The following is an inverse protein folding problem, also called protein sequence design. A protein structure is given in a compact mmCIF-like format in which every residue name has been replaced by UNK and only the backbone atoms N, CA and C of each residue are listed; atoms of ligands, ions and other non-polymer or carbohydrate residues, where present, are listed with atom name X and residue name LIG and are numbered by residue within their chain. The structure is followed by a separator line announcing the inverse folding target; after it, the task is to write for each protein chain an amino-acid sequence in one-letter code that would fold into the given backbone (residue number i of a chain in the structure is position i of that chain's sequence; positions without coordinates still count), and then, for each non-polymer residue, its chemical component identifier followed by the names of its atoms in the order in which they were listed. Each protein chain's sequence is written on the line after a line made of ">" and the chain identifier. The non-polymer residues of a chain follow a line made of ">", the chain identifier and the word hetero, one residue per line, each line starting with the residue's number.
data_IF_801257340743
#
_entry.id   IF_801257340743
#
_cell.length_a   1.000
_cell.length_b   1.000
_cell.length_c   1.000
_cell.angle_alpha   90.00
_cell.angle_beta   90.00
_cell.angle_gamma   90.00
#
_symmetry.space_group_name_H-M   'P 1'
#
loop_
_entity.id
_entity.type
_entity.pdbx_description
1 polymer ?
#
# COMPACT_ATOMS: atom_id res chain seq x y z
N UNK A 1 35.45 38.13 11.39
CA UNK A 1 34.56 37.95 10.12
C UNK A 1 33.75 36.90 10.65
N UNK A 2 32.38 37.07 10.75
CA UNK A 2 31.81 35.51 11.49
C UNK A 2 31.45 34.39 10.21
N UNK A 3 31.89 33.48 10.40
CA UNK A 3 32.12 32.18 9.72
C UNK A 3 29.95 32.04 9.10
N UNK A 4 30.01 32.34 8.31
CA UNK A 4 28.57 32.03 8.02
C UNK A 4 27.88 30.63 8.44
N UNK A 5 27.18 30.25 8.98
CA UNK A 5 25.85 28.78 9.01
C UNK A 5 26.39 28.25 7.86
N UNK A 6 26.71 27.03 7.53
CA UNK A 6 26.41 26.37 6.17
C UNK A 6 25.13 25.79 6.18
N UNK A 7 23.76 26.33 5.46
CA UNK A 7 22.76 25.41 5.12
C UNK A 7 22.38 24.65 4.11
N UNK A 8 21.88 23.01 4.33
CA UNK A 8 21.79 22.75 2.91
C UNK A 8 20.20 22.69 3.12
N UNK A 9 19.70 22.26 1.85
CA UNK A 9 18.96 22.44 1.03
C UNK A 9 18.20 20.78 1.23
N UNK A 10 16.83 20.39 1.56
CA UNK A 10 16.97 18.64 1.35
C UNK A 10 15.55 18.75 0.58
N UNK A 11 15.02 18.06 -0.25
CA UNK A 11 13.93 17.62 -1.04
C UNK A 11 13.42 16.81 0.12
N UNK A 12 11.96 17.12 0.68
CA UNK A 12 11.42 16.26 1.34
C UNK A 12 10.78 15.39 0.89
N UNK A 13 10.05 15.15 -0.60
CA UNK A 13 9.70 14.21 -1.11
C UNK A 13 10.89 12.76 -1.54
N UNK A 14 11.75 13.18 -1.90
CA UNK A 14 12.98 12.18 -1.68
C UNK A 14 14.36 12.51 -1.35
N UNK A 15 14.73 13.24 -0.27
CA UNK A 15 15.37 13.63 0.65
C UNK A 15 16.83 14.07 -0.70
N UNK A 16 16.90 14.55 -2.13
CA UNK A 16 17.57 15.12 -1.97
C UNK A 16 18.49 16.04 -1.32
N UNK A 17 19.83 15.99 -1.78
CA UNK A 17 20.32 17.47 -1.07
C UNK A 17 21.22 18.33 -2.19
N UNK A 18 20.78 19.30 -1.48
CA UNK A 18 21.39 20.91 -2.88
C UNK A 18 21.94 21.70 -1.80
N UNK A 19 22.75 22.37 -2.16
CA UNK A 19 23.73 23.61 -1.37
C UNK A 19 22.49 25.04 -1.37
N UNK A 20 22.18 24.89 -2.33
CA UNK A 20 20.83 26.32 -2.81
C UNK A 20 19.25 25.51 -2.80
N UNK A 21 18.63 26.41 -2.69
CA UNK A 21 16.84 26.16 -2.59
C UNK A 21 17.01 26.50 -4.20
N UNK A 22 16.30 25.22 -4.58
CA UNK A 22 15.85 24.85 -6.03
C UNK A 22 14.07 25.02 -5.99
N UNK A 23 13.66 25.86 -7.41
CA UNK A 23 12.23 25.47 -7.38
C UNK A 23 11.36 24.06 -7.51
N UNK A 24 12.40 23.04 -8.24
CA UNK A 24 12.31 21.76 -8.78
C UNK A 24 13.01 20.97 -8.30
N UNK A 25 12.79 19.99 -7.33
CA UNK A 25 13.55 18.80 -7.40
C UNK A 25 14.45 18.18 -8.44
N UNK A 26 15.64 17.80 -8.92
CA UNK A 26 16.54 17.21 -10.25
C UNK A 26 16.15 15.85 -9.84
N UNK A 27 15.75 15.32 -8.87
CA UNK A 27 16.18 13.77 -8.61
C UNK A 27 14.73 13.46 -8.78
N UNK A 28 13.38 14.23 -8.41
CA UNK A 28 12.32 13.58 -8.57
C UNK A 28 11.54 14.26 -8.96
N UNK A 29 11.26 15.69 -9.60
CA UNK A 29 10.58 16.24 -10.34
C UNK A 29 9.44 17.17 -9.41
N UNK A 30 9.26 17.14 -8.40
CA UNK A 30 8.45 17.41 -7.48
C UNK A 30 9.21 19.39 -7.43
N UNK A 31 7.75 20.04 -7.64
CA UNK A 31 8.14 21.44 -6.87
C UNK A 31 7.56 21.99 -5.81
N UNK A 32 8.56 22.62 -5.49
CA UNK A 32 8.23 23.21 -4.07
C UNK A 32 8.73 22.67 -2.90
N UNK A 33 9.16 21.40 -2.86
CA UNK A 33 9.87 20.13 -2.08
C UNK A 33 10.78 20.71 -1.26
N UNK A 34 12.02 21.66 -1.51
CA UNK A 34 13.39 22.08 -0.21
C UNK A 34 12.80 22.97 0.30
N UNK A 35 13.16 22.27 1.64
CA UNK A 35 13.53 22.94 3.16
C UNK A 35 15.27 23.05 3.42
N UNK A 36 14.93 24.41 3.94
CA UNK A 36 16.55 24.56 4.60
C UNK A 36 16.90 23.70 6.27
N UNK A 37 17.95 23.33 5.77
CA UNK A 37 18.58 22.48 7.29
C UNK A 37 19.81 23.59 7.43
N UNK A 38 19.61 23.96 8.53
CA UNK A 38 21.01 24.96 9.40
C UNK A 38 21.72 23.50 9.58
N UNK A 39 22.90 23.26 9.40
CA UNK A 39 24.38 22.71 9.93
C UNK A 39 25.08 23.69 10.68
N UNK A 40 24.53 23.26 12.14
CA UNK A 40 25.37 24.11 13.42
C UNK A 40 26.81 23.19 13.02
N UNK A 41 28.11 24.14 12.67
CA UNK A 41 29.41 23.38 12.55
C UNK A 41 29.89 23.46 14.01
N UNK A 42 29.39 23.15 14.76
CA UNK A 42 29.76 22.87 16.06
C UNK A 42 30.67 21.55 16.15
N UNK A 43 31.78 21.65 15.34
CA UNK A 43 32.78 20.63 15.88
C UNK A 43 33.88 21.85 16.45
N UNK A 44 33.68 21.71 17.88
CA UNK A 44 34.90 22.01 19.08
C UNK A 44 35.78 21.34 18.78
N UNK A 45 37.34 21.84 17.92
CA UNK A 45 38.32 21.38 18.46
C UNK A 45 38.41 21.23 19.41
N UNK A 46 38.94 19.99 20.47
CA UNK A 46 39.48 19.45 21.78
C UNK A 46 39.19 18.33 22.62
N UNK A 47 39.23 17.33 22.30
CA UNK A 47 40.23 16.39 23.02
C UNK A 47 40.80 15.53 22.24
N UNK A 48 42.09 14.73 21.97
CA UNK A 48 42.59 13.91 21.54
C UNK A 48 42.40 13.03 22.59
N UNK A 49 41.33 12.35 21.89
CA UNK A 49 41.12 10.90 22.99
C UNK A 49 41.97 10.07 22.04
N UNK A 50 42.85 9.47 22.93
CA UNK A 50 43.85 8.28 22.29
C UNK A 50 43.17 6.97 21.34
N UNK A 51 44.28 7.84 20.04
CA UNK A 51 43.89 6.44 19.10
C UNK A 51 44.17 5.29 19.12
N UNK A 52 44.00 4.50 20.21
CA UNK A 52 43.98 3.17 20.92
C UNK A 52 43.20 2.15 21.15
N UNK A 53 41.67 2.57 21.08
CA UNK A 53 40.73 1.92 21.69
C UNK A 53 39.77 1.76 20.22
N UNK A 54 40.18 2.34 19.22
CA UNK A 54 39.14 1.92 17.91
C UNK A 54 39.66 1.05 16.88
N UNK A 55 40.35 0.47 17.17
CA UNK A 55 41.12 -1.18 16.65
C UNK A 55 40.85 -2.68 16.76
N UNK A 56 39.82 -2.47 17.58
CA UNK A 56 39.37 -3.58 17.66
C UNK A 56 37.47 -4.61 17.70
N UNK A 57 36.96 -3.25 17.03
CA UNK A 57 36.30 -3.74 15.88
C UNK A 57 36.22 -3.49 14.72
N UNK A 58 36.93 -3.56 13.88
CA UNK A 58 37.10 -4.05 12.52
C UNK A 58 36.70 -5.62 12.39
N UNK A 59 35.54 -5.79 12.01
CA UNK A 59 34.56 -7.32 11.63
C UNK A 59 35.40 -7.40 10.85
N UNK A 60 36.71 -8.65 11.18
CA UNK A 60 37.47 -8.97 9.27
C UNK A 60 36.08 -9.14 8.65
N UNK A 61 36.18 -8.42 7.38
CA UNK A 61 35.23 -9.04 6.05
C UNK A 61 35.47 -9.86 5.36
N UNK A 62 34.70 -11.28 5.97
CA UNK A 62 34.34 -12.57 5.37
C UNK A 62 33.94 -12.78 4.11
N UNK A 63 34.94 -13.08 2.59
CA UNK A 63 34.24 -13.17 1.52
C UNK A 63 34.28 -14.45 1.65
N UNK A 64 32.79 -14.91 1.21
CA UNK A 64 32.71 -16.57 1.08
C UNK A 64 31.90 -16.20 0.07
N UNK A 65 31.95 -17.72 -1.15
CA UNK A 65 31.56 -18.23 -1.81
C UNK A 65 30.00 -18.50 -2.16
N UNK A 66 29.32 -17.97 -2.56
CA UNK A 66 27.40 -17.72 -2.92
C UNK A 66 27.28 -19.27 -2.59
N UNK A 67 27.73 -20.23 -3.21
CA UNK A 67 27.18 -21.68 -3.32
C UNK A 67 27.75 -21.96 -1.59
N UNK A 68 28.32 -21.52 -0.52
CA UNK A 68 28.60 -21.71 0.83
C UNK A 68 27.57 -20.93 1.87
N UNK A 69 26.64 -20.23 1.27
CA UNK A 69 25.40 -19.24 1.88
C UNK A 69 24.40 -20.34 1.91
N UNK A 70 23.86 -20.51 2.51
CA UNK A 70 22.81 -21.76 3.16
C UNK A 70 21.63 -20.91 3.42
N UNK A 71 20.94 -20.04 2.22
CA UNK A 71 19.85 -19.47 2.73
C UNK A 71 18.49 -20.61 3.00
N UNK A 72 17.60 -20.97 4.06
CA UNK A 72 16.59 -21.33 4.27
C UNK A 72 15.01 -20.14 3.68
N UNK A 73 14.80 -20.67 2.78
CA UNK A 73 13.23 -20.44 2.79
C UNK A 73 12.39 -20.69 3.77
N UNK A 74 12.58 -21.62 4.86
CA UNK A 74 12.34 -22.05 6.30
C UNK A 74 12.44 -20.91 7.40
N UNK A 75 13.31 -20.02 7.03
CA UNK A 75 13.75 -19.02 8.24
C UNK A 75 12.77 -17.93 8.27
N UNK A 76 12.00 -17.95 7.27
CA UNK A 76 10.70 -16.95 7.74
C UNK A 76 9.60 -16.62 8.63
N UNK A 77 9.51 -15.95 9.20
CA UNK A 77 8.69 -15.78 10.62
C UNK A 77 7.35 -15.49 10.01
N UNK A 78 6.28 -16.11 10.30
CA UNK A 78 5.06 -16.15 10.16
C UNK A 78 4.60 -14.93 11.57
N UNK A 79 4.12 -14.07 10.50
CA UNK A 79 3.16 -13.20 11.56
C UNK A 79 2.21 -13.66 12.35
N UNK A 80 0.93 -14.69 11.85
CA UNK A 80 0.03 -15.03 12.41
C UNK A 80 -1.22 -14.26 11.94
N UNK A 81 -1.09 -13.24 10.89
CA UNK A 81 -1.90 -12.89 9.97
C UNK A 81 -1.87 -13.04 8.68
N UNK A 82 -2.66 -13.54 7.97
CA UNK A 82 -2.37 -14.29 7.00
C UNK A 82 -2.53 -13.29 5.47
N UNK A 83 -2.78 -12.02 5.65
CA UNK A 83 -2.79 -10.96 4.98
C UNK A 83 -1.84 -10.34 4.70
N UNK A 84 -1.51 -10.16 6.41
CA UNK A 84 0.25 -9.44 6.15
C UNK A 84 1.85 -10.35 5.79
N UNK A 85 1.21 -11.82 6.22
CA UNK A 85 1.77 -13.02 5.17
C UNK A 85 2.19 -12.65 3.94
N UNK A 86 1.15 -12.50 3.19
CA UNK A 86 0.81 -12.35 2.10
C UNK A 86 1.81 -11.61 1.20
N UNK A 87 1.15 -9.92 2.00
CA UNK A 87 1.72 -9.04 1.36
C UNK A 87 3.73 -8.91 1.90
N UNK A 88 4.21 -9.48 2.83
CA UNK A 88 5.48 -9.75 2.78
C UNK A 88 5.72 -10.85 2.31
N UNK A 89 4.99 -12.10 1.50
CA UNK A 89 5.98 -12.60 0.58
C UNK A 89 5.97 -14.20 1.58
N UNK A 90 5.24 -14.09 2.04
CA UNK A 90 5.06 -15.44 3.33
C UNK A 90 5.81 -15.13 4.64
N UNK A 91 5.79 -14.22 5.12
CA UNK A 91 6.54 -13.90 6.37
C UNK A 91 7.71 -13.03 6.50
N UNK A 92 7.93 -12.77 7.56
CA UNK A 92 8.80 -11.95 7.92
C UNK A 92 10.43 -12.45 7.82
N UNK A 93 11.64 -11.92 7.20
CA UNK A 93 12.29 -12.13 6.47
C UNK A 93 13.75 -11.73 8.23
N UNK A 94 14.06 -12.91 8.82
CA UNK A 94 15.46 -11.90 9.81
C UNK A 94 16.58 -10.81 9.44
N UNK A 95 16.63 -10.74 10.28
CA UNK A 95 17.22 -8.96 9.62
C UNK A 95 16.86 -8.28 8.75
N UNK A 96 15.47 -8.16 8.05
CA UNK A 96 14.82 -7.32 7.79
C UNK A 96 13.96 -5.90 7.86
N UNK A 97 14.47 -4.94 7.21
CA UNK A 97 14.01 -3.39 7.95
C UNK A 97 12.85 -2.98 6.99
N UNK A 98 11.70 -3.39 7.80
CA UNK A 98 10.24 -2.80 7.13
C UNK A 98 9.74 -1.80 7.46
N UNK A 99 8.92 -0.77 6.49
CA UNK A 99 8.48 0.22 6.60
C UNK A 99 7.05 0.28 6.29
N UNK A 100 6.19 0.78 7.34
CA UNK A 100 4.89 0.56 7.05
C UNK A 100 4.24 1.95 7.22
N UNK A 101 3.79 2.13 5.93
CA UNK A 101 3.36 3.92 5.77
C UNK A 101 1.76 4.15 5.40
N UNK A 102 1.16 5.62 5.49
CA UNK A 102 0.19 6.06 5.37
C UNK A 102 -0.52 6.90 6.36
N UNK A 103 -1.21 7.20 5.89
CA UNK A 103 -2.51 8.44 6.67
C UNK A 103 -2.36 8.32 8.15
N UNK A 104 -2.10 9.30 9.05
CA UNK A 104 -2.75 9.29 10.13
C UNK A 104 -4.04 8.75 10.49
N UNK A 105 -4.09 7.94 11.66
CA UNK A 105 -5.05 7.20 11.86
C UNK A 105 -5.57 6.14 11.22
N UNK A 106 -4.84 5.53 10.17
CA UNK A 106 -5.21 4.37 9.18
C UNK A 106 -5.26 2.81 9.62
N UNK A 107 -4.48 2.87 10.40
CA UNK A 107 -4.18 1.54 11.55
C UNK A 107 -2.87 1.19 11.44
N UNK A 108 -1.79 1.87 11.38
CA UNK A 108 -0.60 0.91 11.79
C UNK A 108 -0.08 0.96 12.53
N UNK A 109 -0.50 1.36 14.01
CA UNK A 109 0.30 1.06 15.27
C UNK A 109 -0.57 0.27 15.30
N UNK A 110 -1.89 -0.09 14.90
CA UNK A 110 -2.89 -0.73 15.51
C UNK A 110 -2.39 -2.65 14.89
N UNK A 111 -2.04 -2.82 13.78
CA UNK A 111 -1.92 -4.14 12.91
C UNK A 111 -0.21 -4.10 13.28
N UNK A 112 0.74 -3.26 13.95
CA UNK A 112 2.15 -4.02 14.21
C UNK A 112 1.95 -4.12 16.17
N UNK A 113 1.04 -3.71 16.61
CA UNK A 113 0.48 -4.06 17.90
C UNK A 113 0.23 -5.42 18.04
N UNK A 114 -1.17 -6.08 17.23
CA UNK A 114 -1.83 -7.43 16.65
C UNK A 114 -0.65 -8.24 16.42
N UNK A 115 0.39 -8.06 15.46
CA UNK A 115 1.78 -8.52 15.20
C UNK A 115 2.46 -8.85 16.12
N UNK A 116 2.93 -7.62 16.80
CA UNK A 116 3.56 -7.99 18.47
C UNK A 116 3.01 -9.18 19.81
N UNK A 117 1.45 -9.03 19.79
CA UNK A 117 0.41 -9.80 20.30
C UNK A 117 0.47 -10.96 20.03
N UNK A 118 0.54 -11.79 18.54
CA UNK A 118 0.56 -12.96 18.09
C UNK A 118 2.37 -13.55 18.12
N UNK A 119 2.97 -12.40 18.40
CA UNK A 119 4.24 -12.97 17.79
C UNK A 119 4.96 -13.43 19.02
N UNK A 120 4.60 -12.61 20.33
CA UNK A 120 4.86 -12.26 21.84
C UNK A 120 4.61 -13.58 22.60
N UNK A 121 3.74 -14.67 21.89
CA UNK A 121 3.51 -15.93 22.49
C UNK A 121 4.26 -16.88 22.17
N UNK A 122 5.40 -16.91 21.61
CA UNK A 122 6.78 -17.50 21.55
C UNK A 122 8.41 -16.86 20.82
N UNK A 123 8.22 -15.64 20.94
CA UNK A 123 9.02 -14.84 20.82
C UNK A 123 9.39 -13.91 21.56
N UNK A 124 10.45 -12.75 22.01
CA UNK A 124 10.66 -12.00 22.63
C UNK A 124 10.53 -10.65 21.80
N UNK A 125 9.23 -9.98 21.78
CA UNK A 125 9.17 -8.42 21.27
C UNK A 125 9.45 -7.62 21.86
N UNK A 126 10.18 -6.53 21.08
CA UNK A 126 10.46 -5.36 21.77
C UNK A 126 9.46 -4.14 21.12
N UNK A 127 8.70 -3.24 21.95
CA UNK A 127 7.93 -2.22 21.08
C UNK A 127 8.49 -0.79 21.38
N UNK A 128 8.91 -0.01 20.88
CA UNK A 128 9.54 1.16 21.30
C UNK A 128 8.72 1.97 20.63
N UNK A 129 7.99 3.10 21.61
CA UNK A 129 7.26 4.05 21.49
C UNK A 129 7.98 5.31 21.68
N UNK A 130 7.49 6.40 20.57
CA UNK A 130 7.85 7.96 20.70
C UNK A 130 6.80 8.82 20.49
N UNK A 131 5.75 8.32 20.63
CA UNK A 131 4.43 9.35 20.22
C UNK A 131 3.92 8.97 21.47
N UNK A 132 3.33 7.84 22.51
CA UNK A 132 2.37 7.31 23.42
C UNK A 132 2.88 7.07 24.45
N UNK A 133 1.96 7.30 25.62
CA UNK A 133 2.93 6.33 27.09
C UNK A 133 2.86 5.22 26.99
N UNK A 134 3.11 4.48 27.91
CA UNK A 134 2.99 2.84 28.29
C UNK A 134 1.96 3.07 28.48
N UNK A 135 0.72 3.94 29.17
CA UNK A 135 -0.47 3.87 29.66
C UNK A 135 -1.62 3.85 28.80
N UNK A 136 -1.17 4.72 27.26
CA UNK A 136 -2.29 4.97 26.50
C UNK A 136 -1.92 3.50 25.62
N UNK A 137 -0.14 3.18 25.56
CA UNK A 137 -0.24 1.63 24.73
C UNK A 137 -1.45 0.60 25.42
N UNK A 138 -1.02 0.59 26.78
CA UNK A 138 -1.90 -0.46 27.49
C UNK A 138 -3.48 -0.36 27.09
N UNK A 139 -3.81 0.82 27.58
CA UNK A 139 -5.17 1.58 26.75
C UNK A 139 -5.95 0.81 25.83
N UNK A 140 -4.92 0.46 24.75
CA UNK A 140 -4.98 0.29 23.10
C UNK A 140 -5.27 -1.29 23.47
N UNK A 141 -4.14 -1.49 23.49
CA UNK A 141 -3.93 -3.11 23.98
C UNK A 141 -4.95 -4.15 24.52
N UNK A 142 -5.85 -3.26 25.67
CA UNK A 142 -6.75 -4.24 26.44
C UNK A 142 -8.00 -3.89 25.55
N UNK A 143 -8.37 -3.17 24.17
CA UNK A 143 -9.41 -3.55 23.48
C UNK A 143 -8.87 -5.28 22.37
N UNK A 144 -7.76 -5.04 22.60
CA UNK A 144 -7.30 -6.41 21.31
C UNK A 144 -7.18 -7.91 22.13
N UNK A 145 -7.25 -7.32 23.51
CA UNK A 145 -7.32 -9.14 24.30
C UNK A 145 -5.86 -8.77 25.01
N UNK A 146 -5.47 -10.33 25.65
CA UNK A 146 -4.10 -10.60 26.27
C UNK A 146 -3.32 -10.60 25.26
N UNK A 147 -2.21 -10.41 26.18
CA UNK A 147 -0.61 -10.23 25.44
C UNK A 147 0.07 -10.69 26.53
N UNK A 148 0.96 -11.65 25.74
CA UNK A 148 2.12 -12.53 27.05
C UNK A 148 2.45 -11.59 27.43
N UNK A 149 3.72 -12.10 27.98
CA UNK A 149 5.07 -11.37 29.29
C UNK A 149 6.25 -11.19 28.24
N UNK A 150 6.09 -12.18 27.24
CA UNK A 150 7.15 -11.49 26.20
C UNK A 150 7.16 -10.71 25.53
N UNK A 151 5.92 -9.66 25.48
CA UNK A 151 6.08 -8.24 24.92
C UNK A 151 6.53 -7.13 25.66
N UNK A 152 7.58 -6.50 25.39
CA UNK A 152 8.35 -5.61 26.35
C UNK A 152 7.94 -4.16 25.81
N UNK A 153 7.92 -3.14 26.33
CA UNK A 153 7.53 -1.44 26.06
C UNK A 153 8.81 -0.84 26.29
N UNK A 154 9.33 -0.29 25.57
CA UNK A 154 10.04 0.85 26.20
C UNK A 154 9.84 2.62 25.31
N UNK A 155 9.42 3.17 26.21
CA UNK A 155 8.98 4.71 25.85
C UNK A 155 10.17 5.37 25.69
N UNK A 156 10.97 5.97 24.80
CA UNK A 156 12.20 6.19 24.50
C UNK A 156 12.20 6.93 23.43
N UNK A 157 13.02 7.73 22.63
CA UNK A 157 13.22 8.16 21.44
C UNK A 157 15.00 8.54 21.01
N UNK A 158 15.29 8.76 22.25
CA UNK A 158 17.52 8.92 21.76
C UNK A 158 17.70 7.14 21.23
N UNK A 159 17.96 7.28 19.98
CA UNK A 159 18.78 6.17 19.48
C UNK A 159 20.01 5.87 19.90
N UNK A 160 20.77 6.53 20.70
CA UNK A 160 21.24 5.80 21.63
C UNK A 160 21.82 4.57 22.35
N UNK A 161 20.19 5.16 23.63
CA UNK A 161 19.86 4.51 24.23
C UNK A 161 18.85 3.51 23.95
N UNK A 162 18.34 3.53 23.14
CA UNK A 162 17.59 2.46 22.01
C UNK A 162 18.52 1.14 21.63
N UNK A 163 19.80 1.87 20.89
CA UNK A 163 20.68 0.70 20.36
C UNK A 163 21.06 -0.34 21.61
N UNK A 164 21.41 0.36 22.86
CA UNK A 164 22.21 -0.03 23.96
C UNK A 164 21.16 -1.27 24.56
N UNK A 165 19.33 -1.00 24.50
CA UNK A 165 18.66 -1.65 25.00
C UNK A 165 18.25 -2.60 23.82
N UNK A 166 18.09 -2.78 22.74
CA UNK A 166 17.97 -4.07 22.06
C UNK A 166 19.36 -4.64 21.64
N UNK A 167 20.72 -4.27 22.33
CA UNK A 167 21.68 -4.97 21.76
C UNK A 167 21.94 -6.10 23.28
N UNK A 168 21.31 -5.05 24.40
CA UNK A 168 21.46 -5.88 25.70
C UNK A 168 20.35 -7.09 25.81
N UNK A 169 19.04 -6.60 25.75
CA UNK A 169 18.15 -7.24 25.67
C UNK A 169 17.83 -8.62 24.44
N UNK A 170 18.53 -8.42 23.35
CA UNK A 170 18.65 -9.09 22.15
C UNK A 170 17.12 -9.70 21.99
N UNK A 171 16.21 -8.82 22.03
CA UNK A 171 14.82 -9.10 21.30
C UNK A 171 14.60 -9.81 19.79
N UNK A 172 14.06 -10.62 19.49
CA UNK A 172 13.46 -11.65 18.02
C UNK A 172 12.66 -10.72 17.26
N UNK A 173 12.45 -9.46 17.73
CA UNK A 173 11.67 -8.63 16.65
C UNK A 173 11.75 -7.62 17.19
N UNK A 174 11.78 -5.75 16.52
CA UNK A 174 12.12 -4.82 17.18
C UNK A 174 10.58 -3.63 16.20
N UNK A 175 9.57 -3.55 17.29
CA UNK A 175 8.90 -2.21 16.37
C UNK A 175 9.16 -0.89 16.79
N UNK A 176 9.30 0.11 15.93
CA UNK A 176 9.64 1.46 16.41
C UNK A 176 8.06 2.09 15.67
N UNK A 177 7.44 2.70 16.37
CA UNK A 177 6.34 4.11 16.61
C UNK A 177 6.93 5.13 17.18
N UNK A 178 6.54 6.19 16.13
CA UNK A 178 7.16 6.61 15.06
C UNK A 178 8.56 6.98 14.49
N UNK A 179 9.10 6.36 13.55
CA UNK A 179 10.50 6.68 12.78
C UNK A 179 10.91 8.62 13.33
N UNK A 180 9.54 9.37 13.42
CA UNK A 180 9.99 10.84 13.00
C UNK A 180 10.03 11.32 14.35
N UNK A 181 9.62 10.56 15.49
CA UNK A 181 10.24 11.25 16.89
C UNK A 181 11.62 10.74 17.11
N UNK A 182 11.76 9.54 16.86
CA UNK A 182 13.13 9.17 16.92
C UNK A 182 14.51 10.40 16.67
N UNK A 183 15.68 10.28 17.12
CA UNK A 183 16.72 11.27 17.05
C UNK A 183 18.15 10.95 17.57
N UNK A 184 19.06 11.28 17.22
CA UNK A 184 20.40 10.84 17.91
C UNK A 184 21.13 12.79 18.13
N UNK A 185 21.71 12.64 19.08
CA UNK A 185 22.55 14.05 19.76
C UNK A 185 23.67 14.29 18.83
N UNK A 186 24.12 13.15 17.62
CA UNK A 186 25.35 13.67 16.87
C UNK A 186 24.28 14.57 15.22
N UNK A 187 23.43 14.59 15.16
CA UNK A 187 22.28 15.15 14.37
C UNK A 187 22.09 16.34 15.10
N UNK A 188 22.69 17.24 14.54
CA UNK A 188 22.09 19.08 15.33
C UNK A 188 20.82 19.52 14.23
N UNK A 189 19.76 18.38 13.86
CA UNK A 189 18.97 18.95 13.16
C UNK A 189 17.48 18.50 14.21
N UNK A 190 16.41 18.92 14.11
CA UNK A 190 15.18 18.71 14.82
C UNK A 190 14.71 17.86 14.93
N UNK A 191 14.30 16.57 15.64
CA UNK A 191 13.46 15.29 15.81
C UNK A 191 12.34 15.48 14.31
N UNK A 192 12.55 14.64 13.66
CA UNK A 192 11.13 14.65 12.46
C UNK A 192 11.94 15.52 10.81
N UNK A 193 13.12 15.96 11.12
CA UNK A 193 14.04 16.27 10.17
C UNK A 193 14.15 15.24 9.12
N UNK A 194 14.74 15.55 8.21
CA UNK A 194 14.91 14.65 7.01
C UNK A 194 16.87 13.91 7.18
N UNK A 195 17.53 15.17 7.71
CA UNK A 195 18.68 14.36 8.37
C UNK A 195 18.30 13.19 9.43
N UNK A 196 17.60 13.61 10.80
CA UNK A 196 17.43 12.60 11.48
C UNK A 196 16.63 11.48 11.15
N UNK A 197 15.50 11.51 10.40
CA UNK A 197 15.03 10.18 9.99
C UNK A 197 16.03 9.02 9.16
N UNK A 198 16.65 9.72 8.74
CA UNK A 198 17.57 8.90 7.66
C UNK A 198 18.43 8.36 8.62
N UNK A 199 18.84 9.31 9.68
CA UNK A 199 20.41 8.51 10.38
C UNK A 199 19.55 7.78 11.33
N UNK A 200 18.49 7.69 11.95
CA UNK A 200 17.21 7.40 12.49
C UNK A 200 17.12 5.37 11.92
N UNK A 201 17.19 5.73 10.29
CA UNK A 201 16.84 4.59 9.76
C UNK A 201 18.23 4.03 9.19
N UNK A 202 19.41 4.52 9.32
CA UNK A 202 20.83 3.81 8.91
C UNK A 202 21.15 2.92 10.32
N UNK A 203 20.87 3.47 11.49
CA UNK A 203 21.27 2.92 12.83
C UNK A 203 20.05 1.84 12.96
N UNK A 204 19.05 1.86 12.86
CA UNK A 204 18.00 0.78 12.54
C UNK A 204 18.35 -0.56 11.48
N UNK A 205 18.60 -0.32 10.27
CA UNK A 205 18.96 -0.93 9.50
C UNK A 205 20.58 -1.47 9.71
N UNK A 206 21.85 -1.55 10.19
CA UNK A 206 22.67 -1.77 10.64
C UNK A 206 22.22 -2.71 11.92
N UNK A 207 21.28 -2.55 12.85
CA UNK A 207 20.83 -2.99 14.10
C UNK A 207 20.37 -4.37 13.22
N UNK A 208 18.89 -3.78 12.65
CA UNK A 208 18.76 -5.52 11.99
C UNK A 208 19.87 -6.27 10.96
N UNK A 209 20.64 -6.05 10.23
CA UNK A 209 21.27 -6.42 9.35
C UNK A 209 22.82 -7.57 10.33
N UNK A 210 23.43 -6.32 11.57
CA UNK A 210 23.89 -6.69 12.89
C UNK A 210 23.93 -8.14 13.41
N UNK A 211 22.25 -8.20 14.10
CA UNK A 211 22.05 -8.93 14.90
C UNK A 211 20.86 -9.97 14.21
N UNK A 212 20.86 -9.80 13.05
CA UNK A 212 19.74 -10.35 12.52
C UNK A 212 18.55 -10.67 12.91
N UNK A 213 18.10 -8.99 13.14
CA UNK A 213 16.46 -9.32 13.96
C UNK A 213 15.67 -8.43 13.33
N UNK A 214 14.77 -8.82 12.81
CA UNK A 214 13.63 -8.02 11.62
C UNK A 214 13.32 -7.02 12.66
N UNK A 215 13.39 -5.64 12.02
CA UNK A 215 12.44 -4.43 12.92
C UNK A 215 11.90 -3.94 11.66
N UNK A 216 10.73 -3.53 11.76
CA UNK A 216 9.49 -2.85 11.51
C UNK A 216 9.67 -1.12 12.05
N UNK A 217 9.41 -0.35 11.27
CA UNK A 217 9.39 0.98 11.62
C UNK A 217 7.68 1.93 11.08
N UNK A 218 7.06 2.52 11.48
CA UNK A 218 5.93 3.20 11.42
C UNK A 218 6.55 4.49 10.63
N UNK A 219 5.72 4.86 9.90
CA UNK A 219 6.20 6.18 9.12
C UNK A 219 4.77 7.28 8.34
N UNK A 220 4.58 8.38 9.37
CA UNK A 220 3.51 9.15 8.99
C UNK A 220 3.73 9.65 7.49
N UNK A 221 2.69 9.61 6.51
CA UNK A 221 2.44 10.61 5.57
C UNK A 221 2.14 11.53 5.90
N UNK A 222 2.89 13.03 5.47
CA UNK A 222 2.19 14.12 5.62
C UNK A 222 1.90 15.08 4.54
N UNK A 223 0.80 15.52 4.81
CA UNK A 223 0.15 16.24 3.39
C UNK A 223 0.88 18.09 3.35
N UNK A 224 1.66 18.58 4.96
CA UNK A 224 2.08 19.65 5.03
C UNK A 224 3.93 19.90 4.86
N UNK A 225 4.34 18.89 4.25
CA UNK A 225 5.86 19.53 4.21
C UNK A 225 6.88 19.88 4.97
N UNK A 226 6.24 19.83 6.46
CA UNK A 226 7.21 20.26 7.19
C UNK A 226 8.25 19.06 8.15
N UNK A 227 7.38 17.55 7.83
CA UNK A 227 7.99 16.40 8.71
C UNK A 227 8.52 15.43 7.23
N UNK A 228 9.67 14.64 7.40
CA UNK A 228 10.03 13.75 6.29
C UNK A 228 9.16 12.77 6.29
N UNK A 229 8.44 12.82 5.55
CA UNK A 229 7.35 11.61 4.60
C UNK A 229 8.67 10.32 4.63
N UNK A 230 7.71 9.31 4.28
CA UNK A 230 8.15 7.74 4.21
C UNK A 230 8.86 7.56 3.11
N UNK A 231 8.51 8.52 1.94
CA UNK A 231 9.11 8.29 0.68
C UNK A 231 10.95 8.59 0.72
N UNK A 232 11.24 9.47 1.74
CA UNK A 232 12.99 9.42 1.91
C UNK A 232 13.20 8.33 2.37
N UNK A 233 12.53 7.14 3.03
CA UNK A 233 12.94 6.07 3.73
C UNK A 233 13.03 4.78 2.81
N UNK A 234 12.16 4.88 2.11
CA UNK A 234 11.78 4.09 0.51
C UNK A 234 12.86 3.16 -0.09
N UNK A 235 14.23 4.01 -0.42
CA UNK A 235 16.08 3.37 -0.81
C UNK A 235 16.56 3.02 0.19
N UNK A 236 16.01 3.47 1.16
CA UNK A 236 16.88 3.20 2.57
C UNK A 236 16.64 1.36 2.87
N UNK A 237 15.10 0.90 3.12
CA UNK A 237 14.65 -0.29 3.87
C UNK A 237 14.28 -1.20 2.77
N UNK A 238 13.85 -2.88 3.47
CA UNK A 238 14.26 -3.71 2.70
C UNK A 238 12.64 -3.75 1.84
N UNK A 239 11.85 -3.77 2.50
CA UNK A 239 10.15 -3.80 2.57
C UNK A 239 9.55 -2.69 2.59
N UNK A 240 8.49 -1.98 1.81
CA UNK A 240 7.87 -0.58 2.29
C UNK A 240 6.48 -1.55 2.11
N UNK A 241 5.20 -1.32 2.96
CA UNK A 241 3.94 -1.58 3.23
C UNK A 241 3.56 -0.43 2.99
N UNK A 242 2.68 -0.01 2.71
CA UNK A 242 1.05 1.54 2.46
C UNK A 242 0.06 0.89 2.63
N UNK A 243 -0.62 1.33 4.27
CA UNK A 243 -1.88 1.88 4.40
C UNK A 243 -2.46 2.26 3.54
N UNK A 244 -3.63 2.16 2.47
CA UNK A 244 -4.48 2.81 1.84
C UNK A 244 -6.11 2.89 1.99
N UNK A 245 -6.68 3.78 2.31
CA UNK A 245 -8.30 3.75 2.35
C UNK A 245 -8.66 4.94 2.56
N UNK A 246 -10.34 5.05 2.82
CA UNK A 246 -11.05 6.26 3.38
C UNK A 246 -10.83 6.11 4.87
N UNK A 247 -11.13 7.08 5.36
CA UNK A 247 -11.07 6.88 6.96
C UNK A 247 -12.89 6.77 6.87
N UNK A 248 -13.70 7.33 6.15
CA UNK A 248 -15.06 6.73 6.63
C UNK A 248 -15.17 5.24 6.13
N UNK A 249 -14.40 4.47 5.19
CA UNK A 249 -14.29 3.16 4.49
C UNK A 249 -14.09 2.38 5.66
N UNK A 250 -14.55 1.32 5.58
CA UNK A 250 -14.36 0.28 6.74
C UNK A 250 -13.26 -0.62 6.81
N UNK A 251 -12.33 -0.56 5.41
CA UNK A 251 -11.50 -1.28 4.91
C UNK A 251 -10.43 -0.57 4.72
N UNK A 252 -9.19 -1.33 4.63
CA UNK A 252 -8.02 -0.99 4.86
C UNK A 252 -7.51 -2.14 3.99
N UNK A 253 -6.60 -1.79 2.96
CA UNK A 253 -5.41 -2.08 1.92
C UNK A 253 -4.35 -1.97 2.36
N UNK A 254 -3.48 -2.89 2.80
CA UNK A 254 -1.82 -3.05 2.88
C UNK A 254 -1.56 -3.49 1.65
N UNK A 255 -0.62 -2.23 0.94
CA UNK A 255 0.15 -2.85 -0.47
C UNK A 255 2.03 -2.59 -0.14
N UNK A 256 1.72 -3.96 -0.54
CA UNK A 256 3.55 -3.68 -0.89
C UNK A 256 4.06 -2.77 -2.30
N UNK A 257 4.99 -1.51 -1.65
CA UNK A 257 5.43 -0.80 -2.63
C UNK A 257 6.72 -0.98 -3.24
N UNK A 258 7.52 -1.99 -2.01
CA UNK A 258 9.03 -2.58 -2.26
C UNK A 258 8.97 -3.79 -1.44
N UNK A 259 9.50 -4.67 -2.22
CA UNK A 259 9.79 -5.62 -1.30
C UNK A 259 11.00 -6.81 -1.98
N UNK A 260 11.70 -7.07 -1.52
CA UNK A 260 13.36 -7.23 -2.01
C UNK A 260 13.05 -9.08 -1.86
N UNK A 261 12.13 -9.24 -0.88
CA UNK A 261 12.16 -10.70 -0.49
C UNK A 261 10.62 -11.18 -1.19
N UNK A 262 9.97 -10.78 -2.17
CA UNK A 262 8.68 -11.24 -2.09
C UNK A 262 8.06 -9.97 -3.44
N UNK A 263 6.87 -10.36 -4.25
CA UNK A 263 6.27 -9.71 -4.96
C UNK A 263 5.85 -8.16 -4.19
N UNK A 264 5.62 -7.16 -4.91
CA UNK A 264 5.04 -5.91 -4.57
C UNK A 264 3.68 -5.84 -5.05
N UNK A 265 3.01 -6.84 -5.99
CA UNK A 265 2.01 -6.90 -6.19
C UNK A 265 0.70 -7.08 -5.33
N UNK A 266 1.23 -8.56 -4.58
CA UNK A 266 -0.02 -8.64 -3.25
C UNK A 266 -0.47 -7.46 -2.89
N UNK A 267 -1.72 -7.61 -2.29
CA UNK A 267 -2.34 -6.51 -1.32
C UNK A 267 -2.59 -7.41 -0.32
N UNK A 268 -2.80 -7.05 1.20
CA UNK A 268 -3.48 -7.66 2.10
C UNK A 268 -5.06 -6.25 2.28
N UNK A 269 -6.16 -6.89 2.56
CA UNK A 269 -7.32 -6.56 3.03
C UNK A 269 -7.81 -6.58 4.18
N UNK A 270 -7.96 -5.86 5.33
CA UNK A 270 -8.62 -5.67 6.64
C UNK A 270 -10.02 -5.10 6.68
N UNK A 271 -10.34 -5.41 7.75
CA UNK A 271 -11.64 -4.57 8.18
C UNK A 271 -10.97 -3.77 9.42
N UNK A 272 -11.17 -2.39 9.67
CA UNK A 272 -11.20 -2.23 10.93
C UNK A 272 -12.22 -2.00 11.77
N UNK A 273 -12.21 -2.80 12.96
CA UNK A 273 -13.64 -2.98 14.21
C UNK A 273 -13.07 -2.40 15.72
N UNK A 274 -13.56 -2.71 16.16
CA UNK A 274 -13.27 -1.93 17.77
C UNK A 274 -12.37 -2.80 18.33
N UNK A 275 -12.39 -4.03 17.82
CA UNK A 275 -11.40 -4.92 18.83
C UNK A 275 -9.91 -4.71 17.69
N UNK A 276 -9.45 -3.91 16.70
CA UNK A 276 -8.72 -4.01 16.03
C UNK A 276 -8.69 -3.96 14.29
N UNK A 277 -7.07 -4.86 13.55
CA UNK A 277 -7.81 -4.62 12.35
C UNK A 277 -7.85 -6.46 11.91
N UNK A 278 -9.18 -6.50 11.64
CA UNK A 278 -9.49 -8.14 11.33
C UNK A 278 -8.94 -8.24 9.41
N UNK A 279 -8.45 -9.55 9.57
CA UNK A 279 -8.54 -9.94 8.07
C UNK A 279 -10.12 -10.22 7.17
N UNK A 280 -9.65 -9.90 6.00
CA UNK A 280 -10.93 -9.91 5.21
C UNK A 280 -10.27 -11.22 3.99
N UNK A 281 -11.10 -12.77 4.54
CA UNK A 281 -10.80 -13.39 3.91
C UNK A 281 -11.33 -13.67 2.51
N UNK A 282 -12.18 -13.14 1.99
CA UNK A 282 -12.99 -13.28 0.47
C UNK A 282 -13.58 -11.30 0.27
N UNK A 283 -12.64 -10.62 0.22
CA UNK A 283 -12.81 -9.25 -0.21
C UNK A 283 -14.07 -9.48 -1.41
N UNK A 284 -13.96 -10.22 -2.22
CA UNK A 284 -15.22 -10.01 -3.36
C UNK A 284 -16.60 -10.16 -2.80
N UNK A 285 -16.67 -10.67 -1.72
CA UNK A 285 -17.88 -11.49 -1.21
C UNK A 285 -18.71 -9.66 -0.25
N UNK A 286 -17.75 -9.45 0.05
CA UNK A 286 -17.98 -8.25 0.85
C UNK A 286 -18.50 -6.98 0.17
N UNK A 287 -17.36 -7.10 -1.32
CA UNK A 287 -17.49 -5.63 -1.87
C UNK A 287 -19.13 -5.70 -2.58
N UNK A 288 -19.46 -7.04 -2.49
CA UNK A 288 -21.05 -7.98 -3.22
C UNK A 288 -21.92 -6.97 -2.38
N UNK A 289 -21.40 -7.13 -1.24
CA UNK A 289 -22.58 -7.35 -0.02
C UNK A 289 -23.92 -6.11 -0.16
N UNK A 290 -24.43 -5.98 -0.09
CA UNK A 290 -25.53 -4.83 -0.30
C UNK A 290 -26.15 -4.49 -2.01
N UNK A 291 -25.76 -5.02 -2.67
CA UNK A 291 -25.85 -4.79 -3.99
C UNK A 291 -27.34 -4.50 -4.39
N UNK A 292 -27.89 -4.13 -4.99
CA UNK A 292 -29.57 -3.67 -5.15
C UNK A 292 -29.93 -5.06 -6.39
N UNK A 293 -30.68 -5.63 -6.39
CA UNK A 293 -31.57 -6.67 -7.34
C UNK A 293 -31.96 -6.02 -8.51
N UNK A 294 -31.85 -6.16 -9.63
CA UNK A 294 -32.58 -5.75 -10.89
C UNK A 294 -32.38 -4.14 -11.09
N UNK A 295 -31.41 -3.53 -10.56
CA UNK A 295 -31.08 -2.36 -10.93
C UNK A 295 -29.98 -1.66 -12.22
N UNK A 296 -30.67 -1.31 -12.65
CA UNK A 296 -29.95 -0.65 -13.93
C UNK A 296 -29.09 0.21 -13.53
N UNK A 297 -27.82 0.41 -14.53
CA UNK A 297 -26.57 0.71 -14.29
C UNK A 297 -25.36 0.22 -13.63
N UNK A 298 -26.03 -1.21 -13.14
CA UNK A 298 -25.31 -1.77 -12.04
C UNK A 298 -24.71 -3.14 -12.70
N UNK A 299 -23.12 -3.49 -12.71
CA UNK A 299 -22.55 -4.81 -13.11
C UNK A 299 -21.33 -5.32 -12.61
N UNK A 300 -21.03 -6.12 -12.27
CA UNK A 300 -20.27 -6.82 -11.45
C UNK A 300 -19.16 -7.00 -12.75
N UNK A 301 -17.76 -6.69 -12.79
CA UNK A 301 -16.33 -6.44 -12.72
C UNK A 301 -15.23 -7.65 -11.98
N UNK A 302 -14.65 -8.54 -12.62
CA UNK A 302 -13.02 -8.53 -11.87
C UNK A 302 -11.98 -7.78 -11.90
N UNK A 303 -11.33 -7.73 -11.22
CA UNK A 303 -10.37 -6.58 -11.32
C UNK A 303 -8.95 -7.67 -10.75
N UNK A 304 -8.10 -7.80 -11.01
CA UNK A 304 -6.72 -8.52 -10.01
C UNK A 304 -6.01 -6.91 -9.65
N UNK A 305 -5.81 -7.58 -8.33
CA UNK A 305 -4.64 -6.38 -7.67
C UNK A 305 -3.63 -7.99 -6.84
N UNK A 306 -2.66 -7.74 -7.79
CA UNK A 306 -1.42 -8.63 -7.10
C UNK A 306 -1.31 -10.07 -8.44
N UNK A 307 -1.63 -10.64 -7.41
CA UNK A 307 -2.24 -12.33 -8.10
C UNK A 307 -3.66 -12.61 -7.60
N UNK A 308 -4.59 -11.48 -6.85
CA UNK A 308 -5.75 -11.82 -6.07
C UNK A 308 -6.73 -11.44 -7.26
N UNK A 309 -7.77 -12.22 -7.86
CA UNK A 309 -8.87 -11.89 -8.20
C UNK A 309 -10.19 -11.29 -7.55
N UNK A 310 -10.31 -9.86 -8.28
CA UNK A 310 -11.21 -9.57 -6.94
C UNK A 310 -12.43 -8.93 -7.57
N UNK A 311 -13.73 -9.07 -6.99
CA UNK A 311 -14.99 -8.86 -8.14
C UNK A 311 -15.38 -7.19 -7.18
N UNK A 312 -15.56 -6.86 -8.06
CA UNK A 312 -16.24 -5.27 -7.29
C UNK A 312 -17.39 -4.85 -8.77
N UNK A 313 -18.92 -4.24 -7.67
CA UNK A 313 -19.30 -3.82 -8.30
C UNK A 313 -18.82 -2.18 -9.05
N UNK A 314 -19.35 -1.95 -9.62
CA UNK A 314 -19.22 -0.83 -10.54
C UNK A 314 -20.93 -0.65 -10.99
N UNK A 315 -20.96 0.91 -10.55
CA UNK A 315 -22.19 1.48 -10.72
C UNK A 315 -22.21 2.56 -11.74
N UNK A 316 -23.48 3.27 -12.70
CA UNK A 316 -23.25 4.15 -13.38
C UNK A 316 -24.65 4.78 -12.94
N UNK A 317 -24.67 5.88 -13.47
CA UNK A 317 -26.09 6.94 -13.32
C UNK A 317 -25.89 8.05 -14.43
N UNK A 318 -26.32 7.80 -15.47
CA UNK A 318 -26.80 8.84 -16.65
C UNK A 318 -27.70 9.34 -16.87
N UNK A 319 -28.01 10.36 -16.77
CA UNK A 319 -29.08 11.65 -16.73
C UNK A 319 -29.00 12.67 -18.02
N UNK A 320 -29.91 13.09 -18.07
CA UNK A 320 -29.63 14.43 -19.29
C UNK A 320 -29.60 15.41 -18.23
N UNK A 321 -28.97 16.17 -18.73
CA UNK A 321 -28.16 17.29 -18.59
C UNK A 321 -28.93 18.89 -18.69
N UNK A 322 -29.10 19.11 -17.38
CA UNK A 322 -30.00 19.93 -17.78
C UNK A 322 -29.27 21.56 -17.84
N UNK A 323 -28.53 21.77 -17.76
CA UNK A 323 -27.53 22.89 -17.65
C UNK A 323 -26.30 23.06 -19.08
N UNK A 324 -26.60 22.84 -19.88
CA UNK A 324 -25.77 22.79 -21.20
C UNK A 324 -24.32 22.55 -21.03
N UNK A 325 -23.63 22.44 -19.89
CA UNK A 325 -22.66 21.82 -20.08
C UNK A 325 -22.62 20.32 -18.92
N UNK A 326 -22.59 19.22 -19.28
CA UNK A 326 -22.31 17.63 -18.80
C UNK A 326 -21.23 17.37 -17.95
N UNK A 327 -22.10 17.10 -16.64
CA UNK A 327 -20.98 16.90 -15.67
C UNK A 327 -20.61 15.81 -15.56
N UNK A 328 -19.60 15.20 -15.16
CA UNK A 328 -19.19 13.69 -15.39
C UNK A 328 -18.12 13.39 -14.18
N UNK A 329 -18.70 12.47 -13.32
CA UNK A 329 -17.61 12.22 -12.11
C UNK A 329 -17.56 10.96 -12.07
N UNK A 330 -16.08 10.60 -11.50
CA UNK A 330 -15.57 9.25 -11.27
C UNK A 330 -15.59 9.00 -9.75
N UNK A 331 -15.80 7.81 -9.17
CA UNK A 331 -15.23 7.53 -7.91
C UNK A 331 -14.40 5.78 -8.31
N UNK A 332 -13.56 5.88 -7.11
CA UNK A 332 -12.96 4.91 -7.27
C UNK A 332 -12.04 4.47 -8.32
N UNK A 333 -11.96 5.30 -9.74
CA UNK A 333 -11.73 4.61 -10.71
C UNK A 333 -11.04 6.34 -11.54
N UNK A 334 -10.14 6.17 -12.84
CA UNK A 334 -9.87 7.12 -13.38
C UNK A 334 -10.79 8.01 -13.96
N UNK A 335 -11.14 9.21 -13.82
CA UNK A 335 -12.15 10.20 -14.70
C UNK A 335 -11.58 10.47 -15.95
N UNK A 336 -10.13 10.37 -16.25
CA UNK A 336 -10.20 10.40 -17.91
C UNK A 336 -10.14 9.17 -18.40
N UNK A 337 -10.61 7.85 -17.92
CA UNK A 337 -10.41 6.87 -18.37
C UNK A 337 -12.06 6.83 -18.79
N UNK A 338 -12.82 7.05 -17.89
CA UNK A 338 -14.79 7.40 -17.95
C UNK A 338 -14.92 8.30 -19.02
N UNK A 339 -14.22 9.55 -19.32
CA UNK A 339 -14.39 10.07 -20.50
C UNK A 339 -14.20 9.65 -21.70
N UNK A 340 -13.09 8.58 -21.62
CA UNK A 340 -12.49 8.09 -23.25
C UNK A 340 -13.52 7.05 -23.09
N UNK A 341 -14.46 6.00 -22.50
CA UNK A 341 -15.23 5.15 -22.39
C UNK A 341 -16.21 5.66 -23.31
N UNK A 342 -16.71 6.57 -22.77
CA UNK A 342 -18.10 7.82 -23.25
C UNK A 342 -17.63 8.06 -24.70
N UNK A 343 -16.78 8.53 -24.82
CA UNK A 343 -16.63 8.74 -26.28
C UNK A 343 -16.10 7.42 -27.31
N UNK A 344 -15.98 6.96 -26.97
CA UNK A 344 -16.27 5.79 -27.64
C UNK A 344 -17.10 5.05 -27.41
N UNK A 345 -17.99 4.98 -26.73
CA UNK A 345 -19.86 4.61 -26.98
C UNK A 345 -20.19 5.60 -27.66
N UNK A 346 -19.89 6.45 -28.13
CA UNK A 346 -20.77 7.97 -28.60
C UNK A 346 -20.37 7.75 -30.12
N UNK A 347 -19.37 7.62 -30.03
CA UNK A 347 -18.61 7.59 -31.55
C UNK A 347 -18.93 5.78 -32.40
N UNK A 348 -18.89 5.26 -31.65
CA UNK A 348 -18.74 3.40 -32.03
C UNK A 348 -20.52 3.02 -32.03
N UNK A 349 -21.08 3.80 -30.79
CA UNK A 349 -22.31 2.69 -30.71
C UNK A 349 -23.21 4.09 -31.04
N UNK A 350 -23.27 5.49 -31.33
CA UNK A 350 -24.36 6.20 -32.03
C UNK A 350 -24.82 6.75 -30.61
N UNK A 351 -24.42 6.67 -29.61
CA UNK A 351 -24.99 6.51 -28.17
C UNK A 351 -25.08 8.66 -27.86
N UNK A 352 -26.60 8.70 -27.94
CA UNK A 352 -26.48 10.61 -27.39
C UNK A 352 -25.79 10.92 -26.04
N UNK A 353 -24.77 10.26 -26.35
CA UNK A 353 -23.87 10.82 -24.25
C UNK A 353 -23.08 12.33 -24.40
N UNK A 354 -23.13 12.96 -25.19
CA UNK A 354 -22.39 14.49 -25.47
C UNK A 354 -23.23 15.29 -24.60
N UNK A 355 -24.29 15.39 -24.02
CA UNK A 355 -25.86 15.73 -23.46
C UNK A 355 -26.13 15.26 -22.30
N UNK A 356 -25.28 14.32 -21.68
CA UNK A 356 -25.80 13.65 -20.80
C UNK A 356 -25.09 13.52 -19.32
N UNK A 357 -25.50 14.25 -18.22
CA UNK A 357 -24.34 13.75 -17.16
C UNK A 357 -23.97 12.43 -16.92
N UNK A 358 -23.10 12.01 -16.75
CA UNK A 358 -22.68 10.57 -16.06
C UNK A 358 -21.78 10.52 -14.87
N UNK A 359 -22.37 9.61 -13.94
CA UNK A 359 -21.71 9.38 -12.41
C UNK A 359 -20.85 7.94 -12.48
N UNK A 360 -19.77 7.59 -12.26
CA UNK A 360 -19.36 6.35 -12.28
C UNK A 360 -18.85 5.73 -10.98
N UNK A 361 -19.27 4.98 -10.38
CA UNK A 361 -18.65 4.61 -8.94
C UNK A 361 -18.59 3.06 -8.89
N UNK A 362 -17.42 3.36 -8.16
CA UNK A 362 -16.86 1.99 -7.68
C UNK A 362 -16.98 1.56 -6.57
N UNK A 363 -18.05 0.62 -5.93
CA UNK A 363 -18.79 0.03 -4.43
C UNK A 363 -17.60 -0.24 -3.71
N UNK A 364 -17.88 0.14 -3.02
CA UNK A 364 -16.55 -0.34 -1.58
C UNK A 364 -15.62 0.58 -1.17
N UNK A 365 -15.54 1.46 -1.68
CA UNK A 365 -14.00 2.88 -1.63
C UNK A 365 -12.97 2.28 -2.03
N UNK A 366 -12.79 1.32 -2.52
CA UNK A 366 -11.39 1.10 -3.15
C UNK A 366 -11.14 2.06 -4.89
N UNK A 367 -9.92 2.23 -4.94
CA UNK A 367 -9.77 2.17 -6.18
C UNK A 367 -9.00 1.19 -6.99
N UNK A 368 -9.79 1.42 -8.14
CA UNK A 368 -9.26 0.61 -8.95
C UNK A 368 -8.54 1.01 -10.50
N UNK A 369 -7.31 0.89 -11.13
CA UNK A 369 -6.85 1.13 -12.11
C UNK A 369 -6.34 0.20 -13.27
N UNK A 370 -6.67 -0.93 -12.97
CA UNK A 370 -6.86 -2.06 -14.01
C UNK A 370 -7.39 -1.64 -15.52
N UNK A 371 -7.13 -1.71 -16.01
CA UNK A 371 -7.81 -1.17 -17.45
C UNK A 371 -8.99 -2.98 -17.96
N UNK A 372 -9.02 -4.15 -16.96
CA UNK A 372 -9.91 -5.22 -17.16
C UNK A 372 -11.40 -4.60 -16.65
N UNK A 373 -11.30 -3.66 -16.18
CA UNK A 373 -12.77 -3.12 -15.30
C UNK A 373 -13.24 -2.42 -16.79
N UNK A 374 -13.08 -1.90 -17.80
CA UNK A 374 -13.50 -1.23 -18.46
C UNK A 374 -14.59 -1.83 -19.11
N UNK A 375 -14.74 -2.51 -20.09
CA UNK A 375 -15.92 -3.20 -20.29
C UNK A 375 -16.99 -3.58 -19.48
N UNK A 376 -17.06 -3.56 -17.75
CA UNK A 376 -17.79 -3.20 -16.95
C UNK A 376 -18.32 -1.51 -16.54
N UNK A 377 -17.50 -0.87 -16.94
CA UNK A 377 -17.88 0.21 -16.78
C UNK A 377 -18.58 0.53 -18.08
N UNK A 378 -17.93 -0.13 -19.49
CA UNK A 378 -19.17 0.62 -20.28
C UNK A 378 -20.26 -0.04 -20.29
N UNK A 379 -20.60 -1.61 -19.59
CA UNK A 379 -22.10 -1.96 -19.28
C UNK A 379 -22.67 -1.07 -18.48
N UNK A 380 -22.09 -0.55 -17.59
CA UNK A 380 -22.59 -0.33 -16.86
C UNK A 380 -23.35 1.03 -17.00
N UNK A 381 -22.87 1.91 -17.80
CA UNK A 381 -23.03 3.09 -18.46
C UNK A 381 -24.34 2.98 -19.48
N UNK A 382 -24.18 2.07 -20.15
CA UNK A 382 -25.36 1.60 -21.20
C UNK A 382 -26.34 0.97 -20.99
N UNK A 383 -26.09 0.25 -19.66
CA UNK A 383 -27.11 -0.22 -18.83
C UNK A 383 -28.35 0.77 -18.39
N UNK A 384 -27.24 1.72 -17.53
CA UNK A 384 -27.94 2.91 -16.83
C UNK A 384 -28.66 3.89 -18.45
N UNK A 385 -28.18 4.42 -19.42
CA UNK A 385 -28.81 5.26 -20.25
C UNK A 385 -30.07 4.36 -21.33
N UNK A 386 -30.02 3.33 -21.08
CA UNK A 386 -30.78 2.33 -22.00
C UNK A 386 -31.79 1.82 -20.75
N UNK A 387 -32.19 2.18 -19.49
CA UNK A 387 -32.57 1.59 -18.06
C UNK A 387 -33.19 0.11 -18.37
N UNK A 388 -32.27 -0.65 -18.62
CA UNK A 388 -32.37 -1.87 -18.39
C UNK A 388 -31.50 -2.49 -17.97
N UNK A 389 -31.56 -3.60 -16.71
CA UNK A 389 -30.68 -3.91 -15.87
C UNK A 389 -29.69 -5.31 -16.68
N UNK A 390 -28.45 -5.65 -16.04
CA UNK A 390 -28.01 -6.68 -16.46
C UNK A 390 -28.21 -7.88 -15.33
N UNK A 391 -27.93 -8.98 -15.59
CA UNK A 391 -28.26 -9.70 -15.21
C UNK A 391 -27.66 -9.87 -13.68
N UNK A 392 -27.94 -10.05 -12.38
CA UNK A 392 -26.72 -10.21 -11.16
C UNK A 392 -25.70 -11.39 -11.31
N UNK A 393 -26.28 -12.41 -11.45
CA UNK A 393 -25.08 -13.36 -11.73
C UNK A 393 -24.05 -13.39 -13.06
N UNK A 394 -24.53 -12.35 -13.84
CA UNK A 394 -23.09 -11.61 -14.69
C UNK A 394 -22.34 -10.81 -14.10
N UNK A 395 -20.88 -11.52 -14.95
CA UNK A 395 -19.57 -11.01 -14.26
C UNK A 395 -18.95 -10.31 -15.91
N UNK A 396 -18.21 -9.45 -15.35
CA UNK A 396 -17.63 -8.90 -16.98
C UNK A 396 -16.00 -8.59 -16.81
N UNK A 397 -15.67 -8.66 -17.88
CA UNK A 397 -13.89 -8.19 -17.80
C UNK A 397 -13.97 -8.30 -18.85
N UNK A 398 -12.83 -7.23 -19.57
CA UNK A 398 -11.61 -6.86 -20.34
C UNK A 398 -11.39 -5.19 -20.68
N UNK A 399 -10.44 -5.06 -21.17
CA UNK A 399 -9.56 -3.72 -21.57
C UNK A 399 -10.78 -3.39 -23.04
N UNK A 400 -11.01 -1.78 -23.16
CA UNK A 400 -11.60 -1.57 -24.60
C UNK A 400 -10.77 -0.63 -24.57
N UNK A 401 -10.48 -0.37 -26.13
CA UNK A 401 -9.74 0.30 -27.14
C UNK A 401 -10.26 1.44 -27.79
N UNK A 402 -9.82 2.19 -27.89
CA UNK A 402 -10.40 3.45 -28.71
C UNK A 402 -11.04 2.95 -30.15
N UNK A 403 -10.99 1.49 -30.89
CA UNK A 403 -12.04 1.57 -31.97
C UNK A 403 -12.94 0.76 -31.37
N UNK A 404 -13.66 0.62 -30.21
CA UNK A 404 -14.14 -0.07 -29.28
C UNK A 404 -14.20 -1.62 -29.24
N UNK A 405 -12.51 -2.15 -29.90
CA UNK A 405 -12.50 -3.61 -29.48
C UNK A 405 -12.30 -4.00 -28.15
N UNK A 406 -12.61 -5.48 -28.01
CA UNK A 406 -12.28 -5.85 -26.36
C UNK A 406 -11.41 -6.76 -26.41
N UNK A 407 -10.00 -5.90 -25.55
CA UNK A 407 -8.66 -6.57 -25.84
C UNK A 407 -8.77 -7.67 -24.47
N UNK A 408 -7.65 -8.46 -24.64
CA UNK A 408 -6.97 -10.06 -23.58
C UNK A 408 -6.82 -9.07 -22.47
N UNK A 409 -7.02 -9.41 -21.20
CA UNK A 409 -6.27 -9.26 -19.77
C UNK A 409 -5.72 -10.28 -19.48
N UNK A 410 -4.97 -10.23 -18.29
CA UNK A 410 -4.10 -10.63 -17.89
C UNK A 410 -5.00 -11.93 -16.95
N UNK A 411 -4.78 -13.21 -16.85
CA UNK A 411 -5.04 -14.01 -15.45
C UNK A 411 -6.75 -13.92 -16.08
N UNK A 412 -7.17 -14.58 -17.24
CA UNK A 412 -8.69 -14.93 -17.69
C UNK A 412 -8.77 -15.96 -16.61
N UNK A 413 -7.85 -16.85 -16.18
CA UNK A 413 -9.08 -18.53 -15.47
C UNK A 413 -9.04 -18.46 -14.40
N UNK A 414 -8.45 -17.24 -13.41
CA UNK A 414 -8.29 -17.01 -11.94
C UNK A 414 -9.16 -16.21 -12.09
N UNK A 415 -9.95 -15.37 -13.12
CA UNK A 415 -10.71 -14.40 -12.83
C UNK A 415 -12.39 -15.14 -13.22
N UNK A 416 -12.34 -16.19 -13.57
CA UNK A 416 -13.46 -16.93 -14.43
C UNK A 416 -13.71 -18.04 -13.10
N UNK A 417 -12.18 -18.47 -12.22
CA UNK A 417 -12.31 -19.32 -11.01
C UNK A 417 -13.16 -18.74 -9.96
N UNK A 418 -12.47 -17.16 -9.65
CA UNK A 418 -13.24 -16.53 -8.45
C UNK A 418 -14.47 -16.48 -8.85
N UNK A 419 -15.57 -15.87 -9.95
CA UNK A 419 -16.39 -15.72 -10.36
C UNK A 419 -17.40 -16.55 -10.20
N UNK A 420 -16.71 -17.98 -10.47
CA UNK A 420 -17.41 -19.52 -10.65
C UNK A 420 -17.69 -19.54 -9.22
N UNK A 421 -16.70 -19.43 -8.17
CA UNK A 421 -16.89 -20.00 -6.49
C UNK A 421 -17.84 -18.88 -5.90
N UNK A 422 -18.32 -17.73 -6.58
CA UNK A 422 -18.66 -16.99 -5.85
C UNK A 422 -20.37 -16.99 -6.35
N UNK A 423 -20.55 -18.14 -7.61
CA UNK A 423 -21.84 -18.43 -8.17
C UNK A 423 -21.96 -17.53 -9.02
N UNK A 424 -21.70 -17.14 -9.57
CA UNK A 424 -21.53 -16.41 -11.10
C UNK A 424 -21.86 -17.53 -11.87
N UNK A 425 -23.00 -17.02 -13.05
CA UNK A 425 -23.47 -18.12 -13.60
C UNK A 425 -23.11 -17.86 -15.05
N UNK A 426 -22.63 -16.20 -15.49
CA UNK A 426 -22.43 -16.16 -16.98
C UNK A 426 -20.77 -15.47 -16.65
N UNK A 427 -20.43 -15.38 -17.51
CA UNK A 427 -19.21 -14.18 -17.89
C UNK A 427 -19.04 -14.20 -19.15
N UNK A 428 -18.81 -12.68 -19.26
CA UNK A 428 -18.34 -11.79 -20.62
C UNK A 428 -17.41 -11.52 -20.79
N UNK A 429 -16.37 -12.18 -21.24
CA UNK A 429 -14.68 -11.94 -21.71
C UNK A 429 -14.27 -11.53 -23.05
N UNK A 430 -13.54 -11.15 -23.26
CA UNK A 430 -12.57 -10.91 -24.76
C UNK A 430 -12.42 -11.99 -24.89
N UNK A 431 -12.63 -12.47 -26.41
CA UNK A 431 -13.19 -13.27 -27.12
C UNK A 431 -11.75 -13.98 -27.68
N UNK A 432 -11.22 -14.13 -27.12
CA UNK A 432 -9.43 -13.95 -27.75
C UNK A 432 -8.87 -15.16 -26.28
N UNK A 433 -9.73 -14.60 -24.92
CA UNK A 433 -9.28 -15.52 -23.79
C UNK A 433 -10.57 -16.53 -23.80
N UNK A 434 -11.34 -16.99 -24.53
CA UNK A 434 -11.80 -17.80 -24.62
C UNK A 434 -11.40 -18.80 -24.54
N UNK A 435 -10.25 -19.23 -25.31
CA UNK A 435 -9.21 -20.30 -25.48
C UNK A 435 -8.24 -20.75 -24.15
N UNK A 436 -8.31 -19.52 -22.99
CA UNK A 436 -7.62 -20.28 -21.75
C UNK A 436 -8.65 -20.63 -20.79
N UNK A 437 -9.95 -20.13 -21.08
CA UNK A 437 -10.67 -20.44 -20.05
C UNK A 437 -11.89 -21.59 -20.12
N UNK A 438 -11.68 -22.49 -21.20
CA UNK A 438 -12.26 -23.78 -21.75
C UNK A 438 -12.36 -24.41 -20.76
N UNK A 439 -11.61 -24.96 -20.21
CA UNK A 439 -11.63 -26.10 -19.22
C UNK A 439 -12.23 -26.10 -17.98
N UNK A 440 -12.99 -24.21 -17.37
CA UNK A 440 -13.85 -24.51 -16.73
C UNK A 440 -15.06 -24.36 -16.92
N UNK A 441 -16.12 -25.33 -16.13
CA UNK A 441 -17.02 -26.41 -16.34
C UNK A 441 -17.91 -25.37 -15.11
N UNK A 442 -19.21 -24.84 -15.61
CA UNK A 442 -20.37 -24.58 -14.69
C UNK A 442 -20.81 -23.27 -14.69
N UNK A 443 -20.25 -22.42 -15.63
CA UNK A 443 -20.48 -21.19 -15.96
C UNK A 443 -20.55 -20.65 -17.52
N UNK A 444 -21.13 -19.82 -17.88
CA UNK A 444 -21.52 -20.01 -18.81
C UNK A 444 -20.41 -18.79 -19.70
N UNK A 445 -19.89 -18.86 -20.62
CA UNK A 445 -18.89 -17.99 -20.77
C UNK A 445 -19.23 -17.64 -22.37
N UNK A 446 -18.97 -16.01 -22.72
CA UNK A 446 -19.57 -15.06 -23.85
C UNK A 446 -18.23 -13.99 -24.14
N UNK A 447 -17.79 -14.67 -25.18
CA UNK A 447 -16.68 -14.09 -25.94
C UNK A 447 -17.07 -12.64 -26.90
N UNK A 448 -16.60 -11.95 -26.59
CA UNK A 448 -16.91 -10.87 -27.33
C UNK A 448 -15.38 -9.90 -28.22
N UNK A 449 -16.19 -9.74 -29.47
CA UNK A 449 -14.47 -8.53 -29.96
C UNK A 449 -14.94 -7.53 -29.54
N UNK A 450 -15.52 -6.32 -29.58
CA UNK A 450 -15.93 -5.61 -29.39
C UNK A 450 -17.32 -5.08 -28.62
N UNK A 451 -17.33 -3.99 -28.23
CA UNK A 451 -18.31 -3.22 -27.44
C UNK A 451 -19.81 -3.31 -28.07
N UNK A 452 -19.84 -3.41 -29.22
CA UNK A 452 -21.16 -3.52 -29.67
C UNK A 452 -21.40 -5.18 -29.82
N UNK A 453 -20.87 -5.75 -29.53
CA UNK A 453 -20.91 -7.66 -29.26
C UNK A 453 -21.86 -7.50 -27.50
N UNK A 454 -20.78 -7.12 -26.79
CA UNK A 454 -21.10 -6.73 -25.39
C UNK A 454 -22.69 -6.15 -25.11
N UNK A 455 -22.88 -5.22 -25.82
CA UNK A 455 -23.84 -4.12 -25.63
C UNK A 455 -25.69 -5.20 -25.51
N UNK A 456 -25.07 -6.05 -26.69
CA UNK A 456 -26.68 -6.82 -27.75
C UNK A 456 -26.71 -7.92 -26.16
N UNK A 457 -25.89 -8.49 -25.33
CA UNK A 457 -26.39 -8.81 -24.42
C UNK A 457 -27.09 -8.58 -23.17
N UNK A 458 -27.42 -6.98 -23.39
CA UNK A 458 -28.17 -6.03 -22.38
C UNK A 458 -29.24 -6.16 -23.08
#
# INVERSE_FOLDING_TARGET
>A
MAKGKKSVFFCQNCGHEEAKWLGQCPACGEWNTFVEEKLDSGITKGTTVSSRQTRESVREAKVVPLTEVTANDDARCRTGIHELDRVLGGGIVPGSLVLVGGDPGIGKSTLLLQVCRKLSEYKKVLYISGEESQAQIKLRANRMGDFSENLYLLCETNLEIISGVIEKERPEMVVIDSIQTMYSDEVASAPGSVSQVRESTNVFLQLAKGLCIPVFIVGHVTKEGTVAGPRVLEHMVDTVLYFEGDRHASYRILRAVKNRFGSTNEIGVFEMQQTGLVEVENPSEYMLSGRPENASGSVVACSIEGTRPILIEIQALVCHSNFGMPRRTAAGTDYNRVNLLMAVLEKRLGMALGNSDAYVNIAGGIRMSEPAVDLGIVMAIVSSFRNRPIDEKTIVFGEVGLSGEVRAVNMPEQRVAEAKKLGFETCILPEVSLKMVKGIKGIKLIGVKNIGDAVKII
#
